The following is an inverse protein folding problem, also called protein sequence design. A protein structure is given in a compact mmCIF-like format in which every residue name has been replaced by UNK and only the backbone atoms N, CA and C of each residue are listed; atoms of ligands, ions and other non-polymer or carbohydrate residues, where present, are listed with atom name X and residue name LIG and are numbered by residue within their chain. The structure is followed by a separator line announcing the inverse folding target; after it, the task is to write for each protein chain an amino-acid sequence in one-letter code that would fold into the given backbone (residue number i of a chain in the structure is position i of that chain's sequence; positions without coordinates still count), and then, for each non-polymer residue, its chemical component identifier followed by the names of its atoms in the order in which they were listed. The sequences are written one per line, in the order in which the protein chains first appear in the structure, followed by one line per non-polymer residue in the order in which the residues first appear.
data_IF_350531765730
#
_entry.id   IF_350531765730
#
_cell.length_a   1.000
_cell.length_b   1.000
_cell.length_c   1.000
_cell.angle_alpha   90.00
_cell.angle_beta   90.00
_cell.angle_gamma   90.00
#
_symmetry.space_group_name_H-M   'P 1'
#
loop_
_entity.id
_entity.type
_entity.pdbx_description
1 polymer ?
#
# COMPACT_ATOMS: atom_id res chain seq x y z
N UNK A 1 18.88 31.25 4.79
CA UNK A 1 18.61 29.35 4.64
C UNK A 1 18.64 29.78 2.94
N UNK A 2 19.53 28.76 2.57
CA UNK A 2 20.04 28.51 0.72
C UNK A 2 18.78 27.52 0.53
N UNK A 3 17.85 27.78 -0.25
CA UNK A 3 16.97 26.74 -0.99
C UNK A 3 18.10 25.89 -2.08
N UNK A 4 17.94 24.40 -1.88
CA UNK A 4 18.53 23.79 -2.80
C UNK A 4 18.20 23.49 -4.27
N UNK A 5 19.74 23.71 -5.06
CA UNK A 5 19.31 23.63 -6.06
C UNK A 5 18.65 22.41 -6.73
N UNK A 6 17.28 22.78 -7.55
CA UNK A 6 16.46 21.50 -7.76
C UNK A 6 16.91 21.51 -9.31
N UNK A 7 16.94 20.54 -10.10
CA UNK A 7 17.16 20.10 -11.37
C UNK A 7 15.43 20.40 -12.44
N UNK A 8 15.54 21.31 -13.12
CA UNK A 8 14.54 21.56 -13.97
C UNK A 8 14.96 21.27 -15.24
N UNK A 9 13.74 20.11 -15.68
CA UNK A 9 14.04 19.50 -16.92
C UNK A 9 12.46 20.14 -17.43
N UNK A 10 11.90 21.08 -18.44
CA UNK A 10 10.55 21.28 -19.04
C UNK A 10 9.92 21.59 -18.25
N UNK A 11 8.73 20.99 -17.68
CA UNK A 11 7.44 21.48 -16.79
C UNK A 11 8.15 20.24 -15.63
N UNK A 12 9.05 19.56 -15.05
CA UNK A 12 9.47 19.15 -13.81
C UNK A 12 10.67 19.57 -13.38
N UNK A 13 10.37 20.25 -11.95
CA UNK A 13 11.42 20.51 -11.33
C UNK A 13 11.65 19.72 -9.89
N UNK A 14 12.83 19.20 -9.72
CA UNK A 14 13.02 18.14 -8.90
C UNK A 14 13.20 19.16 -7.64
N UNK A 15 13.31 19.00 -6.24
CA UNK A 15 13.72 19.27 -5.40
C UNK A 15 14.16 18.33 -4.77
N UNK A 16 15.75 18.06 -4.41
CA UNK A 16 16.59 17.12 -3.64
C UNK A 16 16.39 17.76 -2.32
N UNK A 17 15.89 16.43 -1.03
CA UNK A 17 16.02 16.81 0.12
C UNK A 17 17.44 16.09 0.61
N UNK A 18 17.71 16.75 1.38
CA UNK A 18 19.35 16.18 2.14
C UNK A 18 19.27 16.32 3.67
N UNK A 19 19.83 15.18 4.35
CA UNK A 19 19.96 14.94 5.98
C UNK A 19 20.47 13.73 6.01
N UNK A 20 20.68 13.92 7.55
CA UNK A 20 21.48 12.76 8.14
C UNK A 20 20.51 11.47 7.43
N UNK A 21 21.43 10.51 7.07
CA UNK A 21 20.75 9.03 6.94
C UNK A 21 20.67 9.00 8.28
N UNK A 22 19.20 8.50 8.66
CA UNK A 22 18.54 8.32 9.45
C UNK A 22 18.37 6.52 9.71
N UNK A 23 17.99 6.20 8.33
CA UNK A 23 17.52 4.45 8.27
C UNK A 23 18.35 3.86 7.44
N UNK A 24 20.03 4.23 8.25
CA UNK A 24 21.02 3.21 7.66
C UNK A 24 20.93 1.70 8.37
N UNK A 25 20.89 0.71 7.33
CA UNK A 25 20.63 -0.61 7.73
C UNK A 25 19.16 -0.95 8.25
N UNK A 26 18.19 -0.49 8.16
CA UNK A 26 16.07 -0.53 7.95
C UNK A 26 15.92 -0.94 6.46
N UNK A 27 15.78 -1.93 6.56
CA UNK A 27 15.76 -2.60 5.22
C UNK A 27 13.78 -3.22 4.79
N UNK A 28 12.91 -2.00 4.40
CA UNK A 28 11.36 -2.38 4.57
C UNK A 28 11.05 -3.28 3.51
N UNK A 29 10.25 -3.94 3.47
CA UNK A 29 9.69 -4.81 2.43
C UNK A 29 8.45 -3.59 2.04
N UNK A 30 7.93 -3.68 0.87
CA UNK A 30 6.65 -2.98 0.39
C UNK A 30 5.61 -4.08 -0.06
N UNK A 31 4.84 -3.08 0.56
CA UNK A 31 3.58 -4.07 0.44
C UNK A 31 3.11 -5.25 -0.65
N UNK A 32 3.59 -5.23 -1.50
CA UNK A 32 3.41 -6.47 -2.47
C UNK A 32 4.99 -7.64 -2.08
N UNK A 33 5.61 -7.33 -2.08
CA UNK A 33 6.56 -8.01 -1.67
C UNK A 33 6.52 -9.03 -0.08
N UNK A 34 5.80 -8.11 0.92
CA UNK A 34 4.96 -8.97 2.12
C UNK A 34 3.76 -9.55 1.07
N UNK A 35 3.04 -9.08 0.88
CA UNK A 35 1.50 -10.34 0.30
C UNK A 35 2.34 -11.38 -0.38
N UNK A 36 3.32 -11.53 -0.99
CA UNK A 36 3.81 -12.37 -2.14
C UNK A 36 4.32 -13.35 -1.51
N UNK A 37 5.44 -12.86 0.22
CA UNK A 37 5.84 -13.95 0.71
C UNK A 37 5.35 -14.25 1.78
N UNK A 38 3.74 -14.22 2.22
CA UNK A 38 3.08 -14.24 3.39
C UNK A 38 3.18 -14.12 4.86
N UNK A 39 4.05 -12.68 4.21
CA UNK A 39 4.83 -11.82 5.38
C UNK A 39 3.44 -10.54 6.37
N UNK A 40 2.51 -10.56 5.19
CA UNK A 40 1.46 -9.31 6.05
C UNK A 40 0.20 -10.69 5.44
N UNK A 41 -0.94 -10.00 5.68
CA UNK A 41 -2.31 -10.15 5.71
C UNK A 41 -3.11 -9.67 5.60
N UNK A 42 -3.76 -9.09 4.79
CA UNK A 42 -4.77 -8.34 4.04
C UNK A 42 -6.04 -8.86 4.27
N UNK A 43 -6.90 -8.53 5.18
CA UNK A 43 -8.83 -9.37 5.51
C UNK A 43 -9.75 -8.14 5.37
N UNK A 44 -10.97 -8.36 4.58
CA UNK A 44 -11.85 -7.92 4.75
C UNK A 44 -12.18 -7.74 6.00
N UNK A 45 -12.97 -6.67 6.53
CA UNK A 45 -13.92 -6.08 7.33
C UNK A 45 -15.23 -6.13 7.38
N UNK A 46 -16.01 -6.18 6.70
CA UNK A 46 -17.21 -5.87 5.90
C UNK A 46 -17.22 -4.16 6.01
N UNK A 47 -16.75 -3.47 6.65
CA UNK A 47 -16.70 -2.06 6.30
C UNK A 47 -15.81 -1.65 5.02
N UNK A 48 -17.23 -0.41 4.48
CA UNK A 48 -17.13 -0.08 3.15
C UNK A 48 -15.83 0.21 3.04
N UNK A 49 -15.26 1.12 4.11
CA UNK A 49 -14.00 1.91 4.08
C UNK A 49 -12.74 1.57 4.77
N UNK A 50 -13.17 0.24 4.89
CA UNK A 50 -11.98 -0.25 5.88
C UNK A 50 -11.37 -1.79 5.35
N UNK A 51 -10.01 -1.87 5.75
CA UNK A 51 -9.59 -3.17 5.65
C UNK A 51 -8.72 -3.16 7.62
N UNK A 52 -8.14 -4.83 7.23
CA UNK A 52 -7.57 -5.05 8.25
C UNK A 52 -6.33 -5.26 7.96
N UNK A 53 -5.41 -5.10 8.16
CA UNK A 53 -3.90 -5.18 7.76
C UNK A 53 -3.18 -5.96 8.83
N UNK A 54 -2.40 -6.96 8.66
CA UNK A 54 -1.49 -7.83 10.01
C UNK A 54 0.18 -8.02 8.87
N UNK A 55 1.04 -7.46 10.01
CA UNK A 55 2.39 -7.93 9.55
C UNK A 55 2.98 -8.92 10.88
N UNK A 56 2.45 -10.37 10.25
CA UNK A 56 3.20 -11.29 10.64
C UNK A 56 4.68 -11.57 10.89
N UNK A 57 5.55 -11.04 9.98
CA UNK A 57 6.96 -10.88 10.22
C UNK A 57 7.74 -10.27 11.01
N UNK A 58 8.97 -10.81 11.13
CA UNK A 58 10.39 -9.86 11.35
C UNK A 58 10.69 -8.10 11.03
N UNK A 59 10.36 -8.43 10.08
CA UNK A 59 10.35 -7.31 9.11
C UNK A 59 9.26 -6.00 9.15
N UNK A 60 9.83 -4.80 8.82
CA UNK A 60 9.08 -3.59 8.70
C UNK A 60 8.17 -4.01 7.29
N UNK A 61 6.83 -2.94 7.05
CA UNK A 61 6.36 -3.56 5.95
C UNK A 61 5.99 -2.02 5.44
N UNK A 62 6.50 -1.22 4.51
CA UNK A 62 5.88 -0.50 3.86
C UNK A 62 4.82 -0.51 3.15
N UNK A 63 3.96 0.09 3.39
CA UNK A 63 2.43 0.34 2.51
C UNK A 63 2.13 1.57 1.87
N UNK A 64 2.26 1.99 0.38
CA UNK A 64 1.84 3.32 0.22
C UNK A 64 0.79 3.53 -0.32
N UNK A 65 0.50 4.84 -0.10
CA UNK A 65 -1.01 5.14 -0.30
C UNK A 65 -1.18 5.14 -1.93
N UNK A 66 -2.19 4.95 -2.10
CA UNK A 66 -2.29 4.27 -3.87
C UNK A 66 -2.16 2.84 -4.33
N UNK A 67 -1.73 1.71 -3.18
CA UNK A 67 -1.46 0.79 -3.84
C UNK A 67 -3.10 0.05 -3.96
N UNK A 68 -3.06 -0.93 -5.08
CA UNK A 68 -4.37 -1.94 -4.73
C UNK A 68 -4.31 -2.86 -4.63
N UNK A 69 -4.93 -3.12 -3.75
CA UNK A 69 -4.90 -4.87 -3.25
C UNK A 69 -5.53 -5.36 -3.77
N UNK A 70 -5.34 -6.73 -4.19
CA UNK A 70 -6.24 -7.39 -5.39
C UNK A 70 -6.84 -8.75 -4.70
N UNK A 71 -8.14 -9.19 -4.70
CA UNK A 71 -8.97 -10.70 -4.08
C UNK A 71 -9.91 -9.49 -3.15
N UNK A 72 -10.43 -10.72 -2.03
CA UNK A 72 -11.23 -9.89 -1.26
C UNK A 72 -12.77 -9.96 -2.33
N UNK A 73 -13.84 -9.62 -1.57
CA UNK A 73 -15.04 -9.26 -1.68
C UNK A 73 -14.69 -8.34 -3.86
N UNK A 74 -14.15 -7.43 -3.40
CA UNK A 74 -13.32 -6.60 -4.39
C UNK A 74 -12.13 -5.70 -3.92
N UNK A 75 -12.00 -5.21 -5.11
CA UNK A 75 -10.27 -4.95 -5.46
C UNK A 75 -10.66 -3.38 -4.53
N UNK A 76 -9.69 -3.29 -3.71
CA UNK A 76 -9.23 -1.89 -2.75
C UNK A 76 -8.07 -0.71 -3.09
N UNK A 77 -8.02 0.10 -2.89
CA UNK A 77 -7.02 1.45 -2.80
C UNK A 77 -6.68 1.29 -1.85
N UNK A 78 -5.59 1.49 -1.06
CA UNK A 78 -5.19 2.12 0.25
C UNK A 78 -4.86 3.10 0.37
N UNK A 79 -5.26 4.12 1.29
CA UNK A 79 -5.28 5.66 1.00
C UNK A 79 -4.26 6.46 2.21
N UNK A 80 -3.35 5.44 3.11
CA UNK A 80 -2.53 5.85 3.92
C UNK A 80 -1.08 5.31 3.42
N UNK A 81 -0.27 6.03 3.91
CA UNK A 81 1.43 5.80 3.89
C UNK A 81 1.32 5.25 5.35
N UNK A 82 1.98 3.94 5.37
CA UNK A 82 2.22 3.14 6.48
C UNK A 82 3.43 2.52 6.52
N UNK A 83 4.07 2.79 7.47
CA UNK A 83 5.02 1.69 8.65
C UNK A 83 4.48 0.88 9.00
N UNK A 84 4.27 -0.26 8.68
CA UNK A 84 3.44 -1.04 9.80
C UNK A 84 4.70 -2.40 10.25
N UNK A 85 4.57 -2.17 11.76
CA UNK A 85 5.69 -2.51 12.50
C UNK A 85 5.68 -4.15 12.73
N UNK A 86 6.72 -5.21 12.45
CA UNK A 86 6.69 -6.08 13.18
C UNK A 86 6.04 -6.79 14.13
N UNK A 87 5.04 -7.97 13.76
CA UNK A 87 4.17 -8.54 14.69
C UNK A 87 3.15 -7.49 14.62
N UNK A 88 2.55 -6.56 14.24
CA UNK A 88 1.41 -5.77 14.57
C UNK A 88 0.36 -6.18 15.63
N UNK A 89 -0.13 -7.14 14.79
CA UNK A 89 -1.65 -7.34 15.52
C UNK A 89 -2.49 -7.18 13.97
N UNK A 90 -3.85 -7.12 14.18
CA UNK A 90 -4.80 -6.26 13.18
C UNK A 90 -4.71 -5.12 13.47
N UNK A 91 -4.57 -4.22 12.27
CA UNK A 91 -4.76 -3.00 12.46
C UNK A 91 -5.84 -2.53 11.28
N UNK A 92 -6.60 -1.59 11.87
CA UNK A 92 -7.69 -1.08 10.58
C UNK A 92 -6.83 -0.03 9.85
N UNK A 93 -7.13 -0.55 8.49
CA UNK A 93 -6.20 0.53 6.98
C UNK A 93 -7.49 0.77 6.42
N UNK A 94 -7.60 2.52 6.17
CA UNK A 94 -8.94 2.74 5.40
C UNK A 94 -8.11 2.28 3.52
N UNK A 95 -9.31 1.91 3.19
CA UNK A 95 -9.09 1.94 1.85
C UNK A 95 -10.38 2.31 0.88
N UNK A 96 -10.44 2.17 -0.09
CA UNK A 96 -11.27 2.80 -1.28
C UNK A 96 -11.89 1.93 -1.87
N UNK A 97 -13.17 1.77 -2.51
CA UNK A 97 -13.32 0.63 -3.45
C UNK A 97 -12.74 1.27 -5.03
N UNK A 98 -12.30 0.59 -5.89
CA UNK A 98 -11.68 0.97 -7.36
C UNK A 98 -12.61 0.46 -8.83
N UNK A 99 -13.58 -0.42 -8.25
CA UNK A 99 -14.51 -0.63 -9.55
C UNK A 99 -15.76 -0.63 -9.15
N UNK A 100 -16.63 -0.06 -10.43
CA UNK A 100 -17.84 0.22 -9.72
C UNK A 100 -18.50 -1.36 -10.36
N UNK A 101 -19.55 -2.10 -9.43
CA UNK A 101 -20.28 -2.80 -9.90
C UNK A 101 -20.39 -4.40 -9.56
N UNK A 102 -18.72 -4.67 -9.07
CA UNK A 102 -18.27 -6.11 -8.53
C UNK A 102 -18.42 -6.33 -7.34
N UNK A 103 -19.61 -7.25 -6.90
CA UNK A 103 -19.69 -7.59 -5.58
C UNK A 103 -19.80 -9.00 -5.36
N UNK A 104 -19.05 -9.77 -6.22
CA UNK A 104 -18.48 -11.54 -6.74
C UNK A 104 -17.40 -11.82 -6.69
N UNK A 105 -17.03 -12.69 -5.95
CA UNK A 105 -15.75 -13.56 -6.23
C UNK A 105 -15.26 -13.66 -8.21
N UNK A 106 -14.21 -13.07 -8.16
CA UNK A 106 -13.59 -13.16 -9.63
C UNK A 106 -12.71 -14.61 -9.89
N UNK A 107 -13.44 -15.75 -10.29
CA UNK A 107 -13.26 -16.71 -10.35
C UNK A 107 -12.73 -17.67 -9.52
N UNK A 108 -11.53 -17.70 -8.92
CA UNK A 108 -11.14 -18.45 -8.22
C UNK A 108 -10.28 -17.84 -6.51
N UNK A 109 -10.36 -16.79 -6.73
CA UNK A 109 -9.99 -15.78 -5.49
C UNK A 109 -10.41 -15.98 -4.23
N UNK A 110 -9.56 -15.61 -3.03
CA UNK A 110 -9.48 -15.76 -2.01
C UNK A 110 -11.08 -14.78 -1.67
N UNK A 111 -11.77 -15.18 -0.88
CA UNK A 111 -13.09 -14.03 -0.62
C UNK A 111 -12.35 -12.82 0.43
N UNK A 112 -11.75 -13.66 1.12
CA UNK A 112 -11.12 -12.91 2.83
C UNK A 112 -10.27 -12.52 3.07
N UNK A 113 -9.18 -12.90 1.85
CA UNK A 113 -7.66 -12.30 1.79
C UNK A 113 -7.40 -11.73 0.55
N UNK A 114 -6.60 -10.55 0.99
CA UNK A 114 -5.72 -10.60 -0.63
C UNK A 114 -4.52 -10.91 -0.95
N UNK A 115 -4.09 -11.13 -2.48
CA UNK A 115 -3.24 -11.83 -2.54
C UNK A 115 -2.01 -10.83 -3.40
N UNK A 116 -2.18 -9.51 -4.03
CA UNK A 116 -1.11 -8.62 -4.55
C UNK A 116 -1.82 -7.36 -4.53
N UNK A 117 -0.64 -6.38 -4.70
CA UNK A 117 -0.85 -5.42 -4.92
C UNK A 117 0.05 -4.45 -5.96
N UNK A 118 0.29 -4.76 -6.89
CA UNK A 118 0.73 -5.02 -8.20
C UNK A 118 0.39 -3.78 -9.17
N UNK A 119 -0.57 -3.09 -8.51
CA UNK A 119 -0.67 -1.43 -9.05
C UNK A 119 -1.12 -0.63 -8.20
N UNK A 120 -0.42 0.98 -8.77
CA UNK A 120 -0.72 1.88 -7.84
C UNK A 120 -1.71 2.86 -8.62
N UNK A 121 -2.18 3.94 -8.03
CA UNK A 121 -3.19 4.88 -8.59
C UNK A 121 -2.12 6.19 -8.54
N UNK A 122 -1.78 6.98 -9.87
CA UNK A 122 -1.20 7.97 -9.89
C UNK A 122 -2.13 8.92 -10.24
N UNK A 123 -3.11 9.09 -10.72
CA UNK A 123 -4.41 9.93 -11.01
C UNK A 123 -5.95 9.58 -10.69
N UNK A 124 -6.35 10.83 -10.93
CA UNK A 124 -8.26 10.73 -10.27
C UNK A 124 -8.94 9.80 -11.74
N UNK A 125 -8.16 9.76 -12.56
CA UNK A 125 -8.89 8.55 -14.15
C UNK A 125 -9.23 7.20 -13.86
N UNK A 126 -9.85 6.49 -12.92
CA UNK A 126 -10.04 5.31 -12.76
C UNK A 126 -11.65 5.01 -13.80
N UNK A 127 -11.46 4.97 -14.80
CA UNK A 127 -12.36 4.62 -15.53
C UNK A 127 -12.92 2.83 -15.61
#
# INVERSE_FOLDING_TARGET
MASPPGGVQGNLTVFLIHGQDKIKGQTFLTLQEALVQKKVIVRETREVNQLSIENVSREEVYVQSGDIVKGGQQDRMLVVDLILPPRSGKIPIAAFCVENGRWSQRGSEEVTVFNSSSNAVASREIK
#
